data_IF_723429698458
#
_entry.id   IF_723429698458
#
_cell.length_a   1.000
_cell.length_b   1.000
_cell.length_c   1.000
_cell.angle_alpha   90.00
_cell.angle_beta   90.00
_cell.angle_gamma   90.00
#
_symmetry.space_group_name_H-M   'P 1'
#
loop_
_entity.id
_entity.type
_entity.pdbx_description
1 polymer ?
#
# COMPACT_ATOMS: atom_id res chain seq x y z
N UNK A 1 -72.62 10.39 -29.24
CA UNK A 1 -71.70 9.11 -29.82
C UNK A 1 -70.55 8.62 -28.89
N UNK A 2 -70.70 6.99 -28.73
CA UNK A 2 -70.03 6.52 -27.45
C UNK A 2 -68.84 6.00 -27.90
N UNK A 3 -67.84 6.55 -26.85
CA UNK A 3 -66.61 6.53 -27.07
C UNK A 3 -66.18 4.98 -26.79
N UNK A 4 -65.07 4.62 -27.93
CA UNK A 4 -65.11 3.36 -28.11
C UNK A 4 -63.69 3.18 -26.77
N UNK A 5 -64.34 1.96 -26.17
CA UNK A 5 -63.03 1.80 -24.79
C UNK A 5 -62.37 0.30 -25.35
N UNK A 6 -61.60 0.76 -26.39
CA UNK A 6 -60.48 -0.66 -27.02
C UNK A 6 -59.32 0.30 -26.40
N UNK A 7 -58.48 -0.81 -25.69
CA UNK A 7 -56.71 -0.11 -25.44
C UNK A 7 -55.84 -0.17 -26.55
N UNK A 8 -54.95 0.47 -26.12
CA UNK A 8 -54.25 0.94 -27.05
C UNK A 8 -53.29 -0.16 -27.85
N UNK A 9 -52.77 -0.16 -29.26
CA UNK A 9 -52.41 -1.29 -29.53
C UNK A 9 -51.02 -0.73 -29.80
N UNK A 10 -50.34 -0.24 -28.98
CA UNK A 10 -49.13 -0.09 -29.20
C UNK A 10 -48.17 -1.18 -28.43
N UNK A 11 -46.83 -1.00 -28.79
CA UNK A 11 -46.15 -2.32 -28.56
C UNK A 11 -45.55 -2.15 -26.60
N UNK A 12 -45.75 -0.80 -26.48
CA UNK A 12 -45.51 -0.22 -25.20
C UNK A 12 -46.34 -0.71 -24.18
N UNK A 13 -47.61 -0.13 -24.53
CA UNK A 13 -48.98 -0.85 -23.76
C UNK A 13 -49.10 -2.29 -23.92
N UNK A 14 -48.90 -3.20 -24.93
CA UNK A 14 -48.58 -4.65 -24.99
C UNK A 14 -47.75 -5.52 -24.72
N UNK A 15 -46.67 -4.40 -24.27
CA UNK A 15 -45.56 -5.36 -23.68
C UNK A 15 -44.98 -6.29 -24.58
N UNK A 16 -44.82 -5.50 -25.89
CA UNK A 16 -43.76 -6.52 -26.87
C UNK A 16 -42.70 -5.39 -27.59
N UNK A 17 -42.45 -4.64 -26.26
CA UNK A 17 -41.26 -3.83 -26.49
C UNK A 17 -39.41 -4.71 -27.08
N UNK A 18 -39.04 -4.24 -28.16
CA UNK A 18 -37.95 -5.50 -28.24
C UNK A 18 -37.06 -5.11 -26.99
N UNK A 19 -36.88 -6.29 -26.91
CA UNK A 19 -35.53 -6.56 -25.21
C UNK A 19 -34.75 -7.94 -25.70
N UNK A 20 -33.46 -7.23 -25.67
CA UNK A 20 -32.40 -8.18 -25.84
C UNK A 20 -32.65 -9.09 -24.58
N UNK A 21 -32.94 -10.94 -25.04
CA UNK A 21 -32.34 -11.41 -23.83
C UNK A 21 -31.64 -12.43 -24.12
N UNK A 22 -30.31 -12.90 -23.55
CA UNK A 22 -29.28 -13.50 -24.24
C UNK A 22 -29.60 -14.44 -23.45
N UNK A 23 -29.53 -15.95 -24.24
CA UNK A 23 -29.69 -17.15 -24.13
C UNK A 23 -28.44 -17.54 -23.94
N UNK A 24 -27.48 -17.83 -22.91
CA UNK A 24 -26.17 -18.38 -22.99
C UNK A 24 -26.22 -19.62 -23.58
N UNK A 25 -26.47 -20.10 -24.82
CA UNK A 25 -26.11 -21.38 -25.04
C UNK A 25 -24.29 -21.84 -25.54
N UNK A 26 -24.34 -23.12 -25.27
CA UNK A 26 -22.93 -23.91 -24.99
C UNK A 26 -22.43 -23.09 -26.70
N UNK A 27 -23.49 -23.37 -27.50
CA UNK A 27 -22.70 -22.61 -28.68
C UNK A 27 -22.15 -21.31 -28.94
N UNK A 28 -22.46 -19.90 -27.68
CA UNK A 28 -22.18 -18.89 -27.71
C UNK A 28 -20.87 -18.81 -26.70
N UNK A 29 -20.73 -19.49 -25.87
CA UNK A 29 -19.91 -19.70 -24.49
C UNK A 29 -18.55 -20.35 -24.64
N UNK A 30 -18.68 -21.14 -25.77
CA UNK A 30 -17.42 -22.48 -25.86
C UNK A 30 -16.49 -21.42 -26.13
N UNK A 31 -16.75 -20.51 -27.80
CA UNK A 31 -15.83 -20.04 -28.16
C UNK A 31 -15.21 -18.81 -27.69
N UNK A 32 -16.11 -18.36 -26.58
CA UNK A 32 -15.71 -16.97 -26.22
C UNK A 32 -14.52 -17.57 -24.69
N UNK A 33 -14.69 -18.65 -24.43
CA UNK A 33 -13.75 -19.20 -23.82
C UNK A 33 -12.49 -19.07 -24.11
N UNK A 34 -12.46 -20.11 -25.46
CA UNK A 34 -11.32 -20.18 -25.94
C UNK A 34 -10.64 -18.95 -26.93
N UNK A 35 -11.00 -17.81 -26.92
CA UNK A 35 -10.74 -16.96 -27.23
C UNK A 35 -9.89 -16.02 -26.20
N UNK A 36 -10.28 -15.88 -24.88
CA UNK A 36 -9.76 -16.06 -23.60
C UNK A 36 -8.69 -16.54 -23.09
N UNK A 37 -8.92 -17.35 -23.48
CA UNK A 37 -7.94 -18.50 -23.22
C UNK A 37 -6.28 -18.42 -24.05
N UNK A 38 -6.80 -18.07 -24.96
CA UNK A 38 -5.58 -18.19 -26.28
C UNK A 38 -5.12 -16.54 -25.92
N UNK A 39 -5.37 -15.74 -25.76
CA UNK A 39 -4.96 -14.34 -24.87
C UNK A 39 -4.24 -14.61 -23.55
N UNK A 40 -4.76 -15.45 -22.98
CA UNK A 40 -3.96 -15.17 -21.75
C UNK A 40 -2.95 -16.12 -21.80
N UNK A 41 -3.02 -17.26 -22.48
CA UNK A 41 -1.65 -17.83 -22.56
C UNK A 41 -0.51 -16.86 -23.26
N UNK A 42 -0.96 -16.19 -23.98
CA UNK A 42 -0.13 -15.45 -25.45
C UNK A 42 0.26 -14.04 -23.83
N UNK A 43 -0.62 -13.60 -23.07
CA UNK A 43 0.07 -12.58 -22.05
C UNK A 43 0.71 -13.45 -21.41
N UNK A 44 0.60 -15.09 -20.68
CA UNK A 44 1.17 -15.40 -19.76
C UNK A 44 2.81 -15.84 -20.33
N UNK A 45 3.04 -16.23 -21.72
CA UNK A 45 4.09 -16.36 -22.53
C UNK A 45 4.97 -15.25 -22.32
N UNK A 46 4.29 -13.97 -23.09
CA UNK A 46 4.67 -12.38 -22.84
C UNK A 46 5.82 -12.36 -21.06
N UNK A 47 4.53 -12.62 -20.37
CA UNK A 47 5.47 -12.22 -19.19
C UNK A 47 6.82 -13.05 -18.55
N UNK A 48 6.60 -14.42 -18.83
CA UNK A 48 7.54 -15.34 -18.36
C UNK A 48 9.17 -15.08 -19.40
N UNK A 49 8.86 -14.72 -20.82
CA UNK A 49 10.11 -14.27 -21.71
C UNK A 49 10.77 -12.97 -20.71
N UNK A 50 9.33 -12.27 -20.37
CA UNK A 50 10.00 -10.95 -19.96
C UNK A 50 10.93 -10.91 -18.38
N UNK A 51 10.67 -12.18 -17.45
CA UNK A 51 11.27 -12.41 -16.11
C UNK A 51 12.46 -12.76 -16.41
N UNK A 52 12.68 -14.09 -17.44
CA UNK A 52 13.61 -14.95 -17.72
C UNK A 52 14.92 -14.03 -18.31
N UNK A 53 14.39 -12.60 -18.98
CA UNK A 53 15.74 -11.85 -19.52
C UNK A 53 16.24 -10.92 -18.55
N UNK A 54 16.25 -11.19 -16.77
CA UNK A 54 16.27 -10.35 -15.84
C UNK A 54 17.86 -10.64 -15.65
N UNK A 55 19.21 -9.89 -16.45
CA UNK A 55 20.60 -9.65 -16.09
C UNK A 55 20.97 -9.32 -14.99
N UNK A 56 21.79 -10.00 -14.48
CA UNK A 56 22.32 -9.97 -12.95
C UNK A 56 23.31 -9.01 -13.43
N UNK A 57 23.20 -8.03 -12.29
CA UNK A 57 23.70 -6.55 -12.79
C UNK A 57 25.55 -6.90 -12.61
N UNK A 58 26.23 -6.82 -13.46
CA UNK A 58 27.65 -6.05 -13.29
C UNK A 58 27.76 -4.96 -13.35
N UNK A 59 27.20 -3.77 -13.57
CA UNK A 59 27.04 -2.56 -13.52
C UNK A 59 25.91 -1.79 -13.51
N UNK A 60 26.07 -0.70 -12.49
CA UNK A 60 25.13 0.03 -11.30
C UNK A 60 24.10 0.25 -13.10
N UNK A 61 22.60 0.12 -12.67
CA UNK A 61 21.62 0.39 -13.06
C UNK A 61 21.30 2.29 -13.57
N UNK A 62 20.98 2.84 -14.53
CA UNK A 62 21.06 4.01 -15.10
C UNK A 62 20.16 4.56 -14.37
N UNK A 63 19.11 3.93 -13.77
CA UNK A 63 17.74 5.08 -12.81
C UNK A 63 18.30 5.48 -11.83
N UNK A 64 19.86 4.64 -11.27
CA UNK A 64 20.17 4.80 -10.12
C UNK A 64 21.04 6.70 -9.93
N UNK A 65 20.61 6.91 -10.88
CA UNK A 65 21.51 8.32 -11.16
C UNK A 65 21.03 9.47 -10.55
N UNK A 66 21.73 10.41 -9.67
CA UNK A 66 23.05 10.63 -9.70
C UNK A 66 24.24 9.33 -8.67
N UNK A 67 23.33 8.87 -7.96
CA UNK A 67 23.80 8.56 -6.73
C UNK A 67 24.13 6.56 -7.58
N UNK A 68 25.12 6.23 -8.53
CA UNK A 68 25.48 5.18 -8.90
C UNK A 68 27.12 4.97 -7.82
N UNK A 69 27.73 5.60 -8.49
CA UNK A 69 28.70 5.68 -8.11
C UNK A 69 29.77 6.56 -7.41
N UNK A 70 30.50 6.31 -6.28
CA UNK A 70 31.17 7.23 -5.35
C UNK A 70 32.04 8.30 -6.25
N UNK A 71 33.28 9.11 -5.91
CA UNK A 71 33.62 10.07 -6.92
C UNK A 71 35.12 9.37 -7.18
N UNK A 72 35.47 8.54 -6.79
CA UNK A 72 36.34 7.04 -6.93
C UNK A 72 35.69 6.10 -8.19
N UNK A 73 34.77 6.48 -8.90
CA UNK A 73 34.02 5.64 -9.75
C UNK A 73 33.93 4.03 -9.03
N UNK A 74 33.65 3.83 -7.56
CA UNK A 74 33.30 2.61 -6.97
C UNK A 74 32.03 2.78 -6.66
N UNK A 75 31.64 1.71 -7.30
CA UNK A 75 29.93 1.32 -7.73
C UNK A 75 28.82 1.41 -6.06
N UNK A 76 28.01 2.31 -5.80
CA UNK A 76 27.60 2.60 -4.66
C UNK A 76 26.44 1.53 -4.27
N UNK A 77 26.17 0.65 -3.04
CA UNK A 77 25.84 -0.72 -2.33
C UNK A 77 24.68 0.06 -1.74
N UNK A 78 23.51 0.28 -1.13
CA UNK A 78 22.51 0.45 -2.30
C UNK A 78 22.59 1.81 -3.14
N UNK A 79 22.33 1.54 -4.48
CA UNK A 79 22.75 2.68 -5.19
C UNK A 79 21.01 3.74 -5.36
N UNK A 80 21.26 5.12 -5.70
CA UNK A 80 20.06 5.99 -5.71
C UNK A 80 19.75 6.96 -4.39
N UNK A 81 18.82 7.43 -5.31
CA UNK A 81 18.65 9.25 -4.05
C UNK A 81 17.60 8.28 -2.86
N UNK A 82 16.64 7.73 -3.29
CA UNK A 82 15.85 7.22 -1.97
C UNK A 82 16.54 6.31 -1.06
N UNK A 83 17.52 5.35 -1.47
CA UNK A 83 18.30 4.75 -0.59
C UNK A 83 19.39 5.68 0.01
N UNK A 84 20.20 6.52 -0.42
CA UNK A 84 20.99 7.44 0.21
C UNK A 84 20.24 8.49 1.06
N UNK A 85 19.09 8.42 1.14
CA UNK A 85 18.09 9.20 2.25
C UNK A 85 17.76 8.42 3.25
N UNK A 86 18.35 7.32 3.32
CA UNK A 86 17.34 6.52 4.78
C UNK A 86 17.68 7.43 5.94
N UNK A 87 16.21 7.19 6.38
CA UNK A 87 16.31 7.53 7.88
C UNK A 87 16.67 6.79 8.89
N UNK A 88 17.61 7.77 9.86
CA UNK A 88 18.59 7.11 10.56
C UNK A 88 18.52 7.89 12.09
N UNK A 89 17.13 8.54 12.83
CA UNK A 89 17.57 8.50 13.84
C UNK A 89 16.28 7.81 14.66
N UNK A 90 17.14 7.52 15.70
CA UNK A 90 16.54 6.36 17.02
C UNK A 90 15.63 6.86 17.87
N UNK A 91 14.59 5.85 17.96
CA UNK A 91 13.54 6.23 19.79
C UNK A 91 13.57 5.35 20.22
N UNK A 92 13.42 5.41 21.77
CA UNK A 92 13.11 5.05 23.39
C UNK A 92 11.99 5.47 23.66
N UNK A 93 11.20 4.53 23.80
CA UNK A 93 10.02 5.13 24.55
C UNK A 93 9.83 4.50 26.31
N UNK A 94 9.60 5.06 27.42
CA UNK A 94 9.72 4.76 28.54
C UNK A 94 8.54 5.17 29.26
N UNK A 95 8.02 4.32 30.02
CA UNK A 95 6.49 4.77 30.78
C UNK A 95 7.10 5.18 32.09
N UNK A 96 6.19 6.18 32.44
CA UNK A 96 6.76 6.31 34.04
C UNK A 96 5.48 5.86 35.10
N UNK A 97 6.34 4.66 35.54
CA UNK A 97 5.68 3.91 37.20
C UNK A 97 5.60 4.78 38.04
N UNK A 98 4.80 5.76 38.72
CA UNK A 98 5.17 6.02 40.16
C UNK A 98 6.60 6.21 40.60
N UNK A 99 7.17 7.07 39.57
CA UNK A 99 8.79 7.14 39.77
C UNK A 99 9.68 6.36 39.40
N UNK A 100 9.57 5.27 38.67
CA UNK A 100 9.79 4.37 38.50
C UNK A 100 9.98 4.44 36.55
N UNK A 101 11.31 4.87 35.34
CA UNK A 101 10.83 4.86 34.33
C UNK A 101 11.29 3.13 33.86
N UNK A 102 10.13 2.34 33.50
CA UNK A 102 10.00 1.28 32.38
C UNK A 102 10.04 1.63 30.82
N UNK A 103 11.42 0.76 30.49
CA UNK A 103 11.53 1.01 29.27
C UNK A 103 10.53 -0.03 28.37
N UNK A 104 9.53 0.52 27.26
CA UNK A 104 8.44 -0.13 26.45
C UNK A 104 9.48 -0.52 25.12
N UNK A 105 9.69 -1.66 25.28
CA UNK A 105 10.28 -2.78 24.46
C UNK A 105 8.99 -2.48 23.12
N UNK A 106 9.96 -1.54 21.75
CA UNK A 106 9.98 -1.51 20.60
C UNK A 106 10.37 -2.73 19.70
N UNK A 107 9.59 -3.54 18.99
CA UNK A 107 9.69 -4.47 18.21
C UNK A 107 9.77 -4.01 16.61
N UNK A 108 11.10 -4.22 16.10
CA UNK A 108 10.96 -4.07 14.91
C UNK A 108 11.55 -5.57 13.44
N UNK A 109 10.69 -6.37 13.88
CA UNK A 109 11.06 -7.58 13.27
C UNK A 109 9.26 -7.41 12.62
N UNK A 110 8.94 -7.98 11.47
CA UNK A 110 8.22 -8.33 10.42
C UNK A 110 7.64 -6.71 10.48
N UNK A 111 8.10 -5.72 10.27
CA UNK A 111 7.51 -4.09 9.84
C UNK A 111 7.27 -4.05 8.58
N UNK A 112 7.89 -4.48 7.61
CA UNK A 112 7.80 -4.61 6.53
C UNK A 112 6.67 -5.66 6.01
N UNK A 113 6.31 -5.83 4.88
CA UNK A 113 5.54 -6.99 4.06
C UNK A 113 6.53 -7.92 3.88
N UNK A 114 5.56 -9.07 3.86
CA UNK A 114 6.01 -10.50 4.05
C UNK A 114 6.34 -10.59 2.42
N UNK A 115 5.79 -9.97 1.34
CA UNK A 115 6.08 -9.81 -0.21
C UNK A 115 7.56 -9.50 -0.27
N UNK A 116 7.65 -8.14 0.47
CA UNK A 116 8.94 -7.21 -0.01
C UNK A 116 10.35 -8.00 0.86
N UNK A 117 10.04 -8.93 2.23
CA UNK A 117 10.61 -9.79 2.56
C UNK A 117 11.14 -10.78 2.16
N UNK A 118 10.38 -11.46 1.45
CA UNK A 118 11.08 -13.27 0.88
C UNK A 118 10.80 -13.36 -0.25
N UNK A 119 10.18 -12.32 -1.21
CA UNK A 119 10.18 -12.24 -2.60
C UNK A 119 10.91 -11.17 -3.29
N UNK A 120 10.61 -9.90 -3.09
CA UNK A 120 11.11 -8.93 -3.67
C UNK A 120 12.75 -8.13 -3.53
N UNK A 121 13.27 -8.82 -2.11
CA UNK A 121 14.15 -8.15 -1.89
C UNK A 121 14.66 -9.71 -1.36
N UNK A 122 16.53 -9.98 -1.60
CA UNK A 122 16.98 -10.72 -1.33
C UNK A 122 18.78 -10.34 -1.15
N UNK A 123 19.47 -10.92 -0.06
CA UNK A 123 20.69 -10.65 0.21
C UNK A 123 21.08 -11.59 -1.58
N UNK A 124 22.26 -10.72 -2.04
CA UNK A 124 23.24 -11.66 -2.88
C UNK A 124 24.01 -12.93 -1.90
N UNK A 125 24.09 -13.65 -2.46
CA UNK A 125 24.22 -15.43 -2.04
C UNK A 125 25.25 -15.61 -2.63
N UNK A 126 26.62 -16.08 -2.25
CA UNK A 126 27.87 -16.94 -2.92
C UNK A 126 28.37 -17.89 -1.96
N UNK A 127 28.53 -19.03 -1.99
CA UNK A 127 28.92 -20.03 -1.28
C UNK A 127 30.11 -20.19 -0.61
N UNK A 128 29.87 -20.40 0.92
CA UNK A 128 30.71 -19.99 1.92
C UNK A 128 30.81 -18.71 2.14
N UNK A 129 30.77 -17.71 1.25
CA UNK A 129 31.08 -16.02 1.83
C UNK A 129 30.07 -15.56 2.99
N UNK A 130 30.85 -14.26 3.68
CA UNK A 130 30.40 -13.32 4.95
C UNK A 130 29.68 -12.36 3.70
N UNK A 131 28.56 -11.78 4.14
CA UNK A 131 28.15 -10.66 3.58
C UNK A 131 29.03 -9.54 3.13
N UNK A 132 30.15 -9.30 4.06
CA UNK A 132 30.73 -8.23 4.05
C UNK A 132 31.87 -8.70 2.62
N UNK A 133 32.31 -9.63 2.35
CA UNK A 133 32.98 -10.20 1.58
C UNK A 133 31.83 -10.17 0.30
N UNK A 134 30.96 -10.45 -0.28
CA UNK A 134 29.60 -10.42 -1.15
C UNK A 134 29.71 -9.03 -1.51
N UNK A 135 29.72 -7.91 -0.62
CA UNK A 135 29.93 -6.65 -0.70
C UNK A 135 31.52 -5.88 -1.52
N UNK A 136 32.13 -6.71 -1.04
CA UNK A 136 33.71 -6.38 -1.40
C UNK A 136 33.86 -5.68 -2.86
N UNK A 137 34.21 -4.71 -3.28
CA UNK A 137 34.88 -3.40 -4.13
C UNK A 137 33.16 -2.59 -4.85
N UNK A 138 31.82 -2.37 -3.43
CA UNK A 138 31.38 -2.19 -3.08
C UNK A 138 31.38 -1.17 -1.69
N UNK A 139 30.94 0.45 -2.27
CA UNK A 139 31.22 1.86 -1.20
C UNK A 139 29.67 1.90 -0.64
N UNK A 140 29.91 2.16 0.81
CA UNK A 140 27.86 2.51 1.40
C UNK A 140 27.96 3.86 0.17
N UNK A 141 26.48 4.43 0.43
CA UNK A 141 25.72 5.26 -0.10
C UNK A 141 26.78 7.00 0.83
N UNK A 142 26.79 8.04 0.28
CA UNK A 142 27.28 8.77 0.93
C UNK A 142 26.98 9.47 2.49
N UNK A 143 25.26 9.79 2.84
CA UNK A 143 24.96 9.90 3.40
C UNK A 143 24.86 8.37 4.90
N UNK A 144 25.12 7.74 4.49
CA UNK A 144 25.12 6.29 5.59
C UNK A 144 26.60 6.44 6.55
N UNK A 145 25.99 6.36 7.84
CA UNK A 145 27.12 6.08 8.90
C UNK A 145 27.88 4.31 8.61
N UNK A 146 26.59 3.58 8.56
CA UNK A 146 27.45 2.15 8.09
C UNK A 146 27.17 1.80 7.34
N UNK A 147 28.09 0.53 6.41
CA UNK A 147 27.57 -0.07 5.27
C UNK A 147 26.38 -1.03 5.20
N UNK A 148 25.87 -1.65 3.93
CA UNK A 148 24.35 -2.05 4.17
C UNK A 148 24.70 -3.17 4.88
N UNK A 149 26.11 -4.34 4.61
CA UNK A 149 25.64 -5.40 5.78
C UNK A 149 25.98 -5.23 7.28
N UNK A 150 26.11 -4.09 7.83
CA UNK A 150 26.02 -3.72 8.99
C UNK A 150 24.74 -2.82 9.73
N UNK A 151 23.96 -2.84 8.69
CA UNK A 151 22.35 -1.97 9.22
C UNK A 151 22.25 -2.35 11.11
N UNK A 152 21.89 -3.70 11.23
CA UNK A 152 21.38 -4.00 12.56
C UNK A 152 22.42 -4.61 13.65
N UNK A 153 23.38 -3.97 14.26
CA UNK A 153 24.55 -4.86 14.95
C UNK A 153 24.08 -5.95 16.16
N UNK A 154 22.57 -5.84 16.33
CA UNK A 154 21.76 -6.80 17.24
C UNK A 154 21.46 -7.72 16.79
N UNK A 155 20.71 -8.04 15.40
CA UNK A 155 20.78 -9.04 14.77
C UNK A 155 21.38 -9.32 13.58
N UNK A 156 21.90 -9.93 13.27
CA UNK A 156 22.49 -10.64 12.34
C UNK A 156 21.98 -11.13 10.97
N UNK A 157 20.73 -11.65 11.11
CA UNK A 157 19.66 -11.97 10.20
C UNK A 157 18.85 -11.08 9.66
N UNK A 158 18.99 -9.61 10.34
CA UNK A 158 18.55 -8.38 9.80
C UNK A 158 19.03 -7.67 9.02
N UNK A 159 19.85 -7.94 8.23
CA UNK A 159 21.24 -7.28 7.71
C UNK A 159 20.90 -7.04 6.20
N UNK A 160 22.24 -6.18 5.24
CA UNK A 160 21.79 -6.42 3.76
C UNK A 160 20.56 -5.93 3.13
N UNK A 161 20.22 -6.12 2.19
CA UNK A 161 18.89 -5.32 1.67
C UNK A 161 17.70 -6.13 2.17
N UNK A 162 17.77 -7.05 3.07
CA UNK A 162 16.53 -7.53 4.09
C UNK A 162 16.10 -6.85 5.18
N UNK A 163 16.98 -6.15 5.16
CA UNK A 163 16.68 -5.24 6.77
C UNK A 163 15.16 -4.46 7.04
N UNK A 164 14.63 -4.83 7.67
CA UNK A 164 13.54 -4.20 8.35
C UNK A 164 12.83 -3.28 7.61
N UNK A 165 14.11 -1.74 8.56
CA UNK A 165 14.08 -0.52 8.34
C UNK A 165 14.16 0.25 7.25
N UNK A 166 15.09 -0.43 6.28
CA UNK A 166 15.40 -0.63 5.10
C UNK A 166 14.44 -0.64 4.02
N UNK A 167 13.83 -2.56 3.98
CA UNK A 167 12.64 -2.34 2.96
C UNK A 167 11.73 -1.64 3.74
N UNK A 168 11.20 -0.89 4.78
CA UNK A 168 10.31 0.09 4.60
C UNK A 168 10.22 1.26 4.64
N UNK A 169 11.70 2.00 4.31
CA UNK A 169 11.94 3.14 3.49
C UNK A 169 11.90 2.81 2.12
N UNK A 170 12.88 1.95 1.31
CA UNK A 170 12.63 1.66 0.03
C UNK A 170 11.37 1.61 -0.72
N UNK A 171 10.15 1.11 -0.13
CA UNK A 171 9.16 1.80 -0.17
C UNK A 171 8.52 3.54 -0.31
N UNK A 172 8.71 3.84 -1.45
CA UNK A 172 8.35 4.89 -1.59
C UNK A 172 6.82 5.78 -1.68
N UNK A 173 6.86 6.44 -0.92
CA UNK A 173 4.87 6.91 -0.55
C UNK A 173 4.66 8.06 -1.74
N UNK A 174 3.54 7.51 -1.75
CA UNK A 174 2.88 8.40 -3.10
C UNK A 174 2.29 9.53 -3.00
N UNK A 175 2.54 10.34 -1.19
CA UNK A 175 2.56 11.76 -1.20
C UNK A 175 3.71 12.45 -0.21
N UNK A 176 3.73 13.40 -0.57
CA UNK A 176 4.72 14.07 0.38
C UNK A 176 4.72 14.14 1.54
N UNK A 177 3.27 14.54 2.01
CA UNK A 177 3.35 14.20 3.52
C UNK A 177 3.02 12.35 4.00
N UNK A 178 3.70 11.28 4.36
CA UNK A 178 3.99 10.13 4.58
C UNK A 178 4.47 9.95 6.15
N UNK A 179 3.78 8.70 6.26
CA UNK A 179 4.39 8.08 7.45
C UNK A 179 4.50 6.58 7.23
N UNK A 180 5.40 6.83 8.20
CA UNK A 180 6.44 4.92 7.73
C UNK A 180 6.39 4.09 9.28
N UNK A 181 6.36 2.68 8.95
CA UNK A 181 5.90 2.21 10.67
C UNK A 181 7.74 2.04 10.95
N UNK A 182 7.93 2.81 11.68
CA UNK A 182 9.30 2.33 12.69
C UNK A 182 9.15 1.00 13.49
N UNK A 183 8.08 1.10 14.40
CA UNK A 183 8.27 -0.14 15.41
C UNK A 183 6.52 -0.50 15.99
N UNK A 184 6.36 -2.03 16.38
CA UNK A 184 5.23 -2.24 16.84
C UNK A 184 5.55 -2.35 18.25
N UNK A 185 4.45 -2.11 18.84
CA UNK A 185 4.54 -1.92 20.70
C UNK A 185 4.43 -3.53 21.23
N UNK A 186 5.12 -4.34 21.95
CA UNK A 186 5.48 -5.49 21.98
C UNK A 186 5.59 -6.27 23.73
N UNK A 187 5.73 -6.99 23.99
CA UNK A 187 5.24 -8.01 25.48
C UNK A 187 4.15 -7.28 26.37
N UNK A 188 4.39 -7.15 27.59
CA UNK A 188 3.66 -6.79 28.35
C UNK A 188 2.75 -4.82 28.25
N UNK A 189 2.98 -4.64 26.93
CA UNK A 189 2.01 -3.50 26.35
C UNK A 189 1.33 -3.70 25.23
N UNK A 190 1.75 -5.22 24.51
CA UNK A 190 0.91 -5.29 23.52
C UNK A 190 -0.20 -5.38 23.43
N UNK A 191 -1.31 -5.47 24.39
CA UNK A 191 -2.99 -5.62 24.14
C UNK A 191 -3.71 -4.29 24.69
N UNK A 192 -2.19 -3.52 25.42
CA UNK A 192 -3.00 -1.99 26.49
C UNK A 192 -1.36 -1.45 27.06
N UNK A 193 -1.68 -0.15 26.36
CA UNK A 193 -1.05 0.75 27.57
C UNK A 193 -1.45 1.53 28.37
N UNK A 194 -1.55 1.38 29.76
CA UNK A 194 -1.71 2.10 30.49
C UNK A 194 -1.89 3.46 30.48
N UNK A 195 -3.05 4.26 31.06
CA UNK A 195 -2.64 5.85 31.44
C UNK A 195 -1.98 6.34 32.00
N UNK A 196 -1.29 7.26 31.27
CA UNK A 196 -0.03 7.50 31.93
C UNK A 196 0.69 8.68 31.23
N UNK A 197 1.96 8.70 32.05
CA UNK A 197 2.85 9.67 31.23
C UNK A 197 3.65 9.06 31.33
N UNK A 198 4.20 9.09 29.33
CA UNK A 198 5.44 8.49 28.35
C UNK A 198 6.67 9.62 28.51
N UNK A 199 7.82 8.93 28.06
CA UNK A 199 8.77 9.71 27.83
C UNK A 199 9.01 9.31 26.58
N UNK A 200 9.48 9.99 25.62
CA UNK A 200 9.88 9.51 24.00
C UNK A 200 11.40 10.16 23.99
N UNK A 201 12.67 9.22 24.23
CA UNK A 201 13.80 10.36 24.16
C UNK A 201 14.47 9.60 22.34
N UNK A 202 14.61 11.03 21.86
CA UNK A 202 14.86 10.82 20.35
C UNK A 202 16.69 10.97 20.09
N UNK A 203 17.13 9.89 19.84
CA UNK A 203 18.79 10.60 18.78
C UNK A 203 18.34 11.14 17.57
N UNK A 204 18.85 12.14 17.59
CA UNK A 204 18.32 13.06 16.27
C UNK A 204 19.69 13.03 15.41
N UNK A 205 19.50 12.28 14.02
CA UNK A 205 20.24 11.77 13.70
C UNK A 205 20.33 12.31 11.87
N UNK A 206 19.33 12.87 11.94
CA UNK A 206 18.23 13.00 10.53
C UNK A 206 17.90 14.18 10.36
N UNK A 207 19.24 15.29 10.06
CA UNK A 207 18.94 16.57 9.62
C UNK A 207 17.83 17.20 8.97
N UNK A 208 16.46 17.72 9.36
CA UNK A 208 15.77 18.78 7.96
C UNK A 208 15.95 20.26 8.64
N UNK A 209 16.92 20.41 8.76
CA UNK A 209 17.20 21.53 8.65
C UNK A 209 17.26 22.41 7.10
N UNK A 210 17.55 22.32 6.56
CA UNK A 210 18.12 22.72 5.12
C UNK A 210 16.88 22.25 4.13
N UNK A 211 15.79 21.84 4.78
CA UNK A 211 14.59 21.34 3.85
C UNK A 211 13.44 22.28 4.85
N UNK A 212 12.38 22.16 4.24
CA UNK A 212 11.44 22.94 5.04
C UNK A 212 10.45 21.48 5.24
N UNK A 213 11.09 20.78 6.02
CA UNK A 213 10.15 19.77 6.05
C UNK A 213 9.90 19.22 7.90
N UNK A 214 8.66 18.66 8.03
CA UNK A 214 9.02 18.71 10.11
C UNK A 214 8.78 17.19 9.96
N UNK A 215 8.95 16.59 11.04
CA UNK A 215 9.43 15.45 11.39
C UNK A 215 7.86 15.29 12.28
N UNK A 216 7.64 14.19 13.01
CA UNK A 216 6.42 13.91 13.70
C UNK A 216 6.39 12.32 14.10
N UNK A 217 6.23 11.90 15.21
CA UNK A 217 6.00 11.04 16.12
C UNK A 217 5.09 10.43 16.23
N UNK A 218 4.15 9.42 15.47
CA UNK A 218 3.24 9.07 15.93
C UNK A 218 2.36 7.38 16.46
N UNK A 219 2.20 7.47 17.46
CA UNK A 219 1.49 6.38 18.06
C UNK A 219 -0.06 6.22 17.50
N UNK A 220 0.09 5.07 17.33
CA UNK A 220 -1.62 4.53 16.60
C UNK A 220 -1.82 3.12 16.96
N UNK A 221 -3.33 2.71 17.48
CA UNK A 221 -3.52 1.21 17.04
C UNK A 221 -4.29 1.73 15.70
N UNK A 222 -4.08 0.10 15.21
CA UNK A 222 -4.88 -0.19 13.98
C UNK A 222 -6.03 -0.70 14.18
N UNK A 223 -6.82 -1.12 13.07
CA UNK A 223 -8.45 -1.32 13.11
C UNK A 223 -8.16 -2.48 11.92
N UNK A 224 -8.94 -3.15 11.86
CA UNK A 224 -8.92 -4.39 10.57
C UNK A 224 -9.26 -3.28 9.44
N UNK A 225 -9.73 -2.47 9.17
CA UNK A 225 -9.44 -1.50 7.70
C UNK A 225 -8.30 -0.31 8.09
N UNK A 226 -7.53 -0.43 8.66
CA UNK A 226 -6.33 0.34 9.09
C UNK A 226 -6.44 1.47 10.24
N UNK A 227 -5.51 2.27 10.03
CA UNK A 227 -5.56 3.53 10.94
C UNK A 227 -6.81 4.67 10.82
N UNK A 228 -6.68 5.44 11.81
CA UNK A 228 -7.70 6.83 12.03
C UNK A 228 -7.92 7.03 10.21
N UNK A 229 -9.02 7.05 9.66
CA UNK A 229 -8.85 7.88 8.39
C UNK A 229 -10.47 8.07 8.26
N UNK A 230 -11.61 9.26 8.91
CA UNK A 230 -12.38 9.27 8.52
C UNK A 230 -13.26 9.43 7.33
N UNK A 231 -12.65 9.97 6.18
CA UNK A 231 -12.77 10.10 5.16
C UNK A 231 -13.72 8.96 4.38
N UNK A 232 -13.45 7.89 4.43
CA UNK A 232 -14.37 7.05 3.69
C UNK A 232 -15.69 6.81 4.62
N UNK A 233 -15.82 6.89 5.79
CA UNK A 233 -17.06 6.72 6.64
C UNK A 233 -17.65 7.89 6.04
N UNK A 234 -17.75 9.49 6.28
CA UNK A 234 -17.71 10.62 5.95
C UNK A 234 -18.19 10.64 4.15
N UNK A 235 -17.37 9.82 3.63
CA UNK A 235 -18.06 10.05 1.72
C UNK A 235 -18.95 9.10 1.68
N UNK A 236 -19.21 7.74 2.24
CA UNK A 236 -20.42 6.28 2.61
C UNK A 236 -21.53 7.25 2.98
N UNK A 237 -21.76 8.20 3.93
CA UNK A 237 -22.83 9.33 4.73
C UNK A 237 -23.30 10.06 3.70
N UNK A 238 -22.56 10.75 3.17
CA UNK A 238 -22.71 11.72 2.28
C UNK A 238 -23.70 11.03 0.93
N UNK A 239 -22.85 10.20 0.14
CA UNK A 239 -23.68 9.64 -0.43
C UNK A 239 -24.83 8.81 -0.43
N UNK A 240 -25.16 8.01 0.50
CA UNK A 240 -26.23 7.54 1.41
C UNK A 240 -27.21 8.54 1.61
N UNK A 241 -26.46 9.52 2.08
CA UNK A 241 -28.16 10.54 2.39
C UNK A 241 -28.02 11.24 0.98
N UNK A 242 -27.65 11.43 0.36
CA UNK A 242 -28.22 11.70 -1.00
C UNK A 242 -28.86 11.37 -1.88
N UNK A 243 -28.66 9.70 -1.72
CA UNK A 243 -29.72 8.94 -2.33
C UNK A 243 -30.92 8.83 -1.99
N UNK A 244 -30.67 8.47 -0.10
CA UNK A 244 -32.07 8.41 0.38
C UNK A 244 -32.87 9.56 0.32
N UNK A 245 -32.37 11.11 0.17
CA UNK A 245 -33.48 11.99 -0.26
C UNK A 245 -33.96 12.07 -2.05
N UNK A 246 -32.85 11.05 -2.42
CA UNK A 246 -33.60 11.43 -3.85
C UNK A 246 -34.47 10.28 -4.06
N UNK A 247 -34.57 9.03 -3.97
CA UNK A 247 -35.22 7.61 -3.36
C UNK A 247 -36.72 8.72 -2.65
N UNK A 248 -36.70 9.36 -1.81
CA UNK A 248 -37.78 10.16 -0.65
C UNK A 248 -38.83 10.92 -1.81
N UNK A 249 -37.96 11.51 -2.69
CA UNK A 249 -38.48 12.79 -3.85
C UNK A 249 -38.72 12.04 -4.75
N UNK A 250 -38.23 10.53 -4.78
CA UNK A 250 -38.97 9.95 -6.35
C UNK A 250 -40.35 9.02 -5.67
N UNK A 251 -40.39 8.93 -4.62
CA UNK A 251 -41.47 8.03 -3.92
C UNK A 251 -43.25 9.49 -3.63
N UNK A 252 -42.97 10.69 -3.49
CA UNK A 252 -43.55 11.77 -3.71
C UNK A 252 -44.04 11.76 -4.81
N UNK A 253 -43.37 11.76 -5.76
CA UNK A 253 -43.80 12.12 -7.27
C UNK A 253 -44.28 10.55 -7.70
N UNK A 254 -43.92 9.55 -7.28
CA UNK A 254 -44.83 8.35 -7.63
C UNK A 254 -46.29 8.52 -7.27
N UNK A 255 -46.12 8.25 -5.81
CA UNK A 255 -47.56 8.51 -4.99
C UNK A 255 -48.55 10.22 -5.83
N UNK A 256 -47.76 10.78 -6.13
CA UNK A 256 -48.52 12.20 -6.72
C UNK A 256 -49.70 11.76 -8.12
N UNK A 257 -48.05 11.16 -8.67
CA UNK A 257 -48.96 10.59 -10.40
C UNK A 257 -50.11 9.69 -10.03
N UNK A 258 -49.99 8.54 -9.10
CA UNK A 258 -50.69 7.76 -9.03
C UNK A 258 -52.00 7.84 -8.33
N UNK A 259 -52.18 8.94 -7.54
CA UNK A 259 -53.52 9.67 -7.06
C UNK A 259 -54.01 10.34 -8.06
N UNK A 260 -52.97 11.25 -9.29
CA UNK A 260 -53.73 11.45 -10.73
C UNK A 260 -54.13 10.60 -11.56
N UNK A 261 -53.77 9.38 -11.80
CA UNK A 261 -54.79 8.62 -12.54
C UNK A 261 -55.57 8.01 -12.02
N UNK A 262 -55.92 8.16 -10.38
CA UNK A 262 -57.45 7.88 -9.32
C UNK A 262 -58.09 8.79 -9.46
N UNK A 263 -57.65 10.05 -9.88
CA UNK A 263 -58.98 10.96 -9.86
C UNK A 263 -59.40 10.70 -11.59
N UNK A 264 -58.35 10.88 -12.46
CA UNK A 264 -59.15 11.01 -13.77
C UNK A 264 -60.03 9.96 -14.67
N UNK A 265 -59.78 9.13 -13.74
CA UNK A 265 -61.22 7.54 -14.11
C UNK A 265 -62.44 7.91 -13.18
#
# INVERSE_FOLDING_TARGET
>A
MKKDNKPDNTAFTQQRLPAWQPVLSVGIVLPLFFIIGLAFIGIGIGLLITSNNIQEFENPSQTCKPYQTDASNIPIAPCGSIANSLFNDAFALYYNNQGFLEEVKLDGSAIAWWTDHNVKFSNPSQTGSTLKQIFEGTVKPINWSNPVYKLDVNNPDNNGFINEDFLVWMRTAALPDFRKLYRRISGNYSSFMPSGNYTLEITYNYPVKDLPGKKKVIFSTVSWMGGKNPFLGIAYLAFGSLCFVMGFILLIVYAKYQNVEDNDD
#
